data_IF_823578858808
#
_entry.id   IF_823578858808
#
_cell.length_a   1.000
_cell.length_b   1.000
_cell.length_c   1.000
_cell.angle_alpha   90.00
_cell.angle_beta   90.00
_cell.angle_gamma   90.00
#
_symmetry.space_group_name_H-M   'P 1'
#
loop_
_entity.id
_entity.type
_entity.pdbx_description
1 polymer ?
#
# COMPACT_ATOMS: atom_id res chain seq x y z
N UNK A 1 18.54 62.06 0.35
CA UNK A 1 19.03 60.78 0.17
C UNK A 1 18.59 60.14 1.66
N UNK A 2 17.41 59.60 1.55
CA UNK A 2 17.25 58.65 2.97
C UNK A 2 17.49 57.15 2.35
N UNK A 3 18.29 56.71 3.35
CA UNK A 3 18.84 55.18 3.59
C UNK A 3 18.10 54.22 4.53
N UNK A 4 16.52 53.98 3.84
CA UNK A 4 15.54 52.72 4.88
C UNK A 4 16.33 51.87 5.31
N UNK A 5 16.59 51.72 6.68
CA UNK A 5 17.37 50.18 7.40
C UNK A 5 16.48 49.16 7.19
N UNK A 6 16.57 47.88 6.33
CA UNK A 6 15.75 47.17 6.17
C UNK A 6 15.50 46.61 7.70
N UNK A 7 14.22 46.01 7.68
CA UNK A 7 13.95 45.27 9.22
C UNK A 7 14.37 44.04 9.04
N UNK A 8 15.28 43.27 10.11
CA UNK A 8 15.46 41.93 10.27
C UNK A 8 14.17 41.68 10.31
N UNK A 9 13.29 40.63 9.25
CA UNK A 9 12.45 39.40 9.73
C UNK A 9 12.76 38.78 10.79
N UNK A 10 12.36 39.04 11.89
CA UNK A 10 12.58 37.96 13.23
C UNK A 10 11.12 37.30 13.02
N UNK A 11 11.35 36.47 12.17
CA UNK A 11 10.10 35.27 12.27
C UNK A 11 10.66 34.06 11.19
N UNK A 12 11.67 33.51 11.61
CA UNK A 12 12.09 32.08 10.83
C UNK A 12 10.59 31.46 11.39
N UNK A 13 9.90 30.94 10.19
CA UNK A 13 8.83 30.27 10.36
C UNK A 13 8.93 29.11 11.13
N UNK A 14 8.24 28.59 12.13
CA UNK A 14 8.52 27.24 12.85
C UNK A 14 8.32 26.17 12.29
N UNK A 15 9.39 25.14 11.31
CA UNK A 15 8.89 24.59 10.30
C UNK A 15 7.56 23.83 10.85
N UNK A 16 6.63 24.38 9.83
CA UNK A 16 4.94 23.81 9.89
C UNK A 16 5.16 22.46 9.70
N UNK A 17 5.19 21.42 10.90
CA UNK A 17 5.05 20.29 11.01
C UNK A 17 3.44 19.33 10.61
N UNK A 18 3.91 18.63 9.42
CA UNK A 18 2.56 17.80 9.05
C UNK A 18 3.02 16.66 9.10
N UNK A 19 1.74 16.05 9.49
CA UNK A 19 0.93 15.10 9.94
C UNK A 19 1.01 13.89 8.73
N UNK A 20 0.71 14.40 7.37
CA UNK A 20 0.16 13.33 6.49
C UNK A 20 0.47 13.98 5.01
N UNK A 21 0.04 13.25 4.27
CA UNK A 21 0.25 14.01 2.67
C UNK A 21 -0.48 14.62 2.32
N UNK A 22 -1.99 14.41 2.59
CA UNK A 22 -3.18 14.95 3.10
C UNK A 22 -2.81 16.06 3.29
N UNK A 23 -2.40 16.01 4.61
CA UNK A 23 -1.97 18.04 5.10
C UNK A 23 -1.30 18.35 4.42
N UNK A 24 -0.33 18.12 4.12
CA UNK A 24 0.82 18.81 2.90
C UNK A 24 -0.17 19.26 1.88
N UNK A 25 -0.68 18.56 1.40
CA UNK A 25 -1.21 18.97 0.16
C UNK A 25 -2.63 19.83 0.52
N UNK A 26 -3.24 20.22 0.98
CA UNK A 26 -4.10 20.93 1.70
C UNK A 26 -3.89 22.38 2.39
N UNK A 27 -2.57 22.49 2.84
CA UNK A 27 -1.90 23.74 3.18
C UNK A 27 -0.81 24.15 1.93
N UNK A 28 -0.45 23.63 0.92
CA UNK A 28 0.76 24.06 -0.01
C UNK A 28 -0.49 23.55 -1.47
N UNK A 29 -1.20 24.33 -1.89
CA UNK A 29 -1.96 23.81 -2.99
C UNK A 29 -0.78 23.65 -4.22
N UNK A 30 -0.22 22.68 -5.22
CA UNK A 30 1.09 22.53 -5.43
C UNK A 30 1.63 21.80 -5.48
N UNK A 31 2.17 20.91 -4.08
CA UNK A 31 2.93 20.15 -3.51
C UNK A 31 3.00 19.03 -4.55
N UNK A 32 4.06 18.87 -4.94
CA UNK A 32 4.32 17.63 -5.87
C UNK A 32 4.61 16.54 -5.61
N UNK A 33 4.55 15.46 -5.88
CA UNK A 33 4.83 14.19 -5.36
C UNK A 33 6.47 13.90 -5.49
N UNK A 34 6.94 13.14 -4.07
CA UNK A 34 7.81 13.27 -3.91
C UNK A 34 8.63 12.76 -2.16
N UNK A 35 9.07 12.69 -1.77
CA UNK A 35 9.45 11.94 -0.26
C UNK A 35 9.72 13.61 0.31
N UNK A 36 8.56 13.25 1.25
CA UNK A 36 8.43 14.26 2.66
C UNK A 36 8.86 13.17 3.98
N UNK A 37 9.10 14.42 4.68
CA UNK A 37 8.94 13.86 5.79
C UNK A 37 7.88 14.66 7.41
N UNK A 38 7.04 13.90 7.68
CA UNK A 38 5.62 13.84 8.22
C UNK A 38 5.61 13.23 9.54
N UNK A 39 4.77 14.44 10.93
CA UNK A 39 4.96 13.77 12.33
C UNK A 39 3.71 13.45 12.61
N UNK A 40 2.93 12.19 12.08
CA UNK A 40 1.69 11.67 12.27
C UNK A 40 1.20 11.77 13.50
N UNK A 41 2.39 11.53 14.73
CA UNK A 41 1.64 11.59 16.17
C UNK A 41 2.67 12.42 16.81
N UNK A 42 2.45 13.65 17.89
CA UNK A 42 2.85 14.55 18.34
C UNK A 42 4.14 14.16 19.21
N UNK A 43 4.12 13.13 19.56
CA UNK A 43 5.37 12.79 20.67
C UNK A 43 6.23 11.67 20.06
N UNK A 44 5.87 11.60 18.63
CA UNK A 44 6.96 10.15 18.07
C UNK A 44 7.94 10.54 16.63
N UNK A 45 8.76 9.85 16.56
CA UNK A 45 9.91 10.74 15.87
C UNK A 45 9.24 10.54 14.50
N UNK A 46 9.54 11.72 13.62
CA UNK A 46 9.04 11.93 12.44
C UNK A 46 9.87 10.77 11.33
N UNK A 47 8.61 10.87 10.22
CA UNK A 47 9.06 9.59 9.43
C UNK A 47 9.05 10.00 8.27
N UNK A 48 10.08 9.43 7.56
CA UNK A 48 10.15 9.85 5.76
C UNK A 48 9.13 9.12 5.24
N UNK A 49 7.73 9.49 4.10
CA UNK A 49 7.19 8.73 3.33
C UNK A 49 7.23 9.38 2.30
N UNK A 50 6.78 8.79 1.15
CA UNK A 50 6.55 9.46 -0.13
C UNK A 50 4.78 9.71 -0.49
N UNK A 51 5.14 10.83 -0.54
CA UNK A 51 3.89 11.67 -0.68
C UNK A 51 3.45 11.08 -2.20
N UNK A 52 2.29 10.81 -2.71
CA UNK A 52 1.57 10.90 -4.03
C UNK A 52 1.03 11.98 -4.34
N UNK A 53 0.90 13.29 -4.75
CA UNK A 53 -0.17 14.28 -4.48
C UNK A 53 -1.06 14.74 -5.86
N UNK A 54 -0.78 13.57 -6.68
CA UNK A 54 -1.62 13.99 -7.59
C UNK A 54 -2.46 12.54 -8.24
N UNK A 55 -2.11 11.68 -8.23
CA UNK A 55 -2.86 10.29 -8.94
C UNK A 55 -4.20 10.08 -8.17
N UNK A 56 -5.60 9.81 -8.40
CA UNK A 56 -6.84 9.87 -7.77
C UNK A 56 -6.90 11.09 -6.40
N UNK A 57 -6.35 11.94 -6.81
CA UNK A 57 -6.64 13.60 -6.29
C UNK A 57 -5.60 13.73 -5.07
N UNK A 58 -4.76 12.74 -4.75
CA UNK A 58 -3.72 12.67 -4.03
C UNK A 58 -3.88 12.78 -2.92
N UNK A 59 -3.01 12.78 -2.15
CA UNK A 59 -2.86 12.81 -0.14
C UNK A 59 -2.34 11.40 -0.02
N UNK A 60 -2.08 10.46 -0.40
CA UNK A 60 -1.51 9.63 -0.32
C UNK A 60 -0.35 9.66 -0.28
N UNK A 61 -0.19 8.50 1.37
CA UNK A 61 1.50 8.68 2.09
C UNK A 61 1.63 7.30 1.84
N UNK A 62 2.83 6.89 1.33
CA UNK A 62 3.39 5.46 1.22
C UNK A 62 4.76 5.58 1.98
N UNK A 63 4.05 4.32 2.57
CA UNK A 63 4.87 3.63 3.54
C UNK A 63 6.28 2.85 3.36
N UNK A 64 7.32 3.43 4.27
CA UNK A 64 8.65 3.05 3.87
C UNK A 64 8.35 1.80 4.87
N UNK A 65 9.58 0.84 3.81
CA UNK A 65 9.80 -0.71 4.32
C UNK A 65 10.46 -0.49 5.76
N UNK A 66 10.94 0.61 6.43
CA UNK A 66 11.77 0.93 7.48
C UNK A 66 10.29 0.81 8.81
N UNK A 67 9.16 1.24 8.49
CA UNK A 67 8.07 1.76 9.08
C UNK A 67 7.56 0.61 9.89
N UNK A 68 8.12 -0.82 9.69
CA UNK A 68 7.54 -2.49 9.87
C UNK A 68 8.31 -2.44 11.20
N UNK A 69 9.61 -1.91 11.44
CA UNK A 69 10.52 -1.93 12.63
C UNK A 69 10.31 -1.25 13.57
N UNK A 70 8.97 -0.05 13.71
CA UNK A 70 9.10 0.77 14.55
C UNK A 70 7.99 0.24 15.82
N UNK A 71 8.34 0.91 16.59
CA UNK A 71 7.34 0.12 18.31
C UNK A 71 5.91 0.78 17.97
N UNK A 72 5.94 2.35 17.23
CA UNK A 72 5.08 2.55 17.08
C UNK A 72 4.07 2.71 15.73
N UNK A 73 4.47 1.02 14.87
CA UNK A 73 4.35 1.60 13.58
C UNK A 73 2.77 1.00 13.60
N UNK A 74 2.10 0.33 14.32
CA UNK A 74 0.59 0.69 14.26
C UNK A 74 -0.18 2.34 14.74
N UNK A 75 0.17 2.49 15.22
CA UNK A 75 -0.65 3.94 15.89
C UNK A 75 -0.23 4.97 14.19
N UNK A 76 0.73 5.02 13.95
CA UNK A 76 1.44 5.49 12.69
C UNK A 76 0.53 4.88 11.42
N UNK A 77 0.09 3.86 11.58
CA UNK A 77 -0.80 3.32 10.18
C UNK A 77 -2.27 3.93 10.60
N UNK A 78 -2.68 3.56 11.79
CA UNK A 78 -4.01 4.38 12.47
C UNK A 78 -3.72 5.97 11.91
N UNK A 79 -3.06 6.51 12.43
CA UNK A 79 -2.95 8.11 12.42
C UNK A 79 -3.46 8.40 10.58
N UNK A 80 -2.32 7.91 9.75
CA UNK A 80 -2.46 8.20 8.59
C UNK A 80 -4.03 7.17 7.63
N UNK A 81 -4.15 6.35 8.24
CA UNK A 81 -5.46 5.76 7.42
C UNK A 81 -7.02 6.04 7.25
N UNK A 82 -6.90 7.00 7.06
CA UNK A 82 -8.52 7.82 7.26
C UNK A 82 -9.53 7.64 6.08
N UNK A 83 -9.04 7.56 5.22
CA UNK A 83 -10.33 6.68 4.45
C UNK A 83 -9.87 5.44 4.01
N UNK A 84 -10.27 4.89 4.48
CA UNK A 84 -10.48 2.98 4.98
C UNK A 84 -11.33 2.15 3.44
N UNK A 85 -11.34 2.82 2.77
CA UNK A 85 -11.84 2.27 1.30
C UNK A 85 -10.95 2.74 0.43
N UNK A 86 -9.95 3.20 0.22
CA UNK A 86 -9.22 3.79 -1.10
C UNK A 86 -7.66 3.80 -0.58
N UNK A 87 -6.95 2.17 -0.95
CA UNK A 87 -5.75 2.16 -0.88
C UNK A 87 -4.66 2.13 -2.25
N UNK A 88 -3.70 3.15 -2.51
CA UNK A 88 -3.38 3.24 -3.48
C UNK A 88 -2.22 2.06 -3.36
N UNK A 89 -2.12 1.04 -4.79
CA UNK A 89 -0.75 0.57 -4.86
C UNK A 89 0.03 0.99 -5.93
N UNK A 90 1.16 1.32 -5.75
CA UNK A 90 2.13 1.19 -6.89
C UNK A 90 2.91 -0.16 -6.93
N UNK A 91 3.24 -0.30 -8.34
CA UNK A 91 4.40 -2.12 -9.14
C UNK A 91 5.14 -1.69 -9.60
N UNK A 92 6.08 -2.23 -9.25
CA UNK A 92 7.28 -1.83 -9.81
C UNK A 92 7.66 -3.08 -10.98
N UNK A 93 8.14 -2.76 -12.12
CA UNK A 93 8.54 -4.22 -12.58
C UNK A 93 9.94 -4.16 -12.38
N UNK A 94 10.72 -5.17 -12.71
CA UNK A 94 12.10 -5.81 -12.41
C UNK A 94 13.27 -5.20 -13.54
N UNK A 95 12.84 -5.36 -14.59
CA UNK A 95 13.83 -5.09 -15.68
C UNK A 95 14.04 -3.78 -15.94
N UNK A 96 13.25 -2.71 -15.88
CA UNK A 96 13.79 -1.16 -15.95
C UNK A 96 13.03 -0.49 -15.12
N UNK A 97 12.54 -0.90 -13.96
CA UNK A 97 11.85 0.26 -12.76
C UNK A 97 10.76 0.40 -12.91
N UNK A 98 10.15 0.66 -14.14
CA UNK A 98 9.03 1.29 -14.87
C UNK A 98 7.88 1.17 -13.63
N UNK A 99 7.26 1.87 -13.15
CA UNK A 99 6.06 1.79 -12.08
C UNK A 99 4.42 1.98 -12.51
N UNK A 100 3.65 1.29 -12.05
CA UNK A 100 2.45 1.03 -12.10
C UNK A 100 1.16 1.45 -11.38
N UNK A 101 0.04 2.24 -11.17
CA UNK A 101 -0.42 1.72 -9.68
C UNK A 101 -2.05 1.42 -10.09
N UNK A 102 -2.36 0.80 -9.01
CA UNK A 102 -3.80 0.38 -9.17
C UNK A 102 -4.33 0.97 -7.55
N UNK A 103 -5.47 1.50 -7.62
CA UNK A 103 -6.17 2.17 -6.80
C UNK A 103 -7.44 0.98 -6.23
N UNK A 104 -7.10 0.15 -5.22
CA UNK A 104 -7.86 -0.70 -4.49
C UNK A 104 -9.03 -0.30 -3.88
N UNK A 105 -10.35 -0.77 -3.99
CA UNK A 105 -11.62 -0.42 -3.40
C UNK A 105 -12.38 -1.50 -3.20
N UNK A 106 -13.56 -1.02 -2.37
CA UNK A 106 -14.14 -2.72 -2.20
C UNK A 106 -15.00 -3.05 -2.87
N UNK A 107 -14.99 -4.57 -2.53
CA UNK A 107 -15.61 -4.82 -3.85
C UNK A 107 -17.15 -4.68 -4.09
N UNK A 108 -18.03 -4.54 -4.82
CA UNK A 108 -19.78 -4.17 -4.67
C UNK A 108 -20.71 -4.87 -3.48
N UNK A 109 -20.42 -6.19 -3.21
CA UNK A 109 -21.05 -7.12 -2.39
C UNK A 109 -20.25 -6.65 -0.83
N UNK A 110 -19.29 -5.81 -1.01
CA UNK A 110 -18.97 -5.67 0.02
C UNK A 110 -18.39 -4.22 0.45
N UNK A 111 -19.14 -3.14 -0.45
CA UNK A 111 -18.88 -1.63 -0.38
C UNK A 111 -18.98 -0.69 1.18
N UNK A 112 -19.79 -1.60 2.14
CA UNK A 112 -19.70 -1.34 3.47
C UNK A 112 -18.66 -1.81 4.20
N UNK A 113 -18.03 -2.69 3.70
CA UNK A 113 -16.72 -3.18 4.58
C UNK A 113 -15.90 -1.93 3.60
N UNK A 114 -15.13 -2.27 5.61
CA UNK A 114 -13.64 -1.12 4.93
C UNK A 114 -12.71 -2.10 5.14
N UNK A 115 -11.41 -1.79 4.69
CA UNK A 115 -9.93 -2.31 4.50
C UNK A 115 -9.78 -2.02 6.04
N UNK A 116 -8.54 -3.38 6.38
CA UNK A 116 -7.83 -3.36 7.70
C UNK A 116 -6.53 -3.29 7.11
N UNK A 117 -5.57 -2.52 7.73
CA UNK A 117 -4.17 -2.06 7.45
C UNK A 117 -3.45 -2.22 8.83
N UNK A 118 -2.58 -2.93 8.81
CA UNK A 118 -1.77 -3.54 10.58
C UNK A 118 -0.39 -3.87 9.94
N UNK A 119 0.25 -3.23 11.03
CA UNK A 119 1.74 -3.44 11.05
C UNK A 119 1.99 -4.62 11.89
N UNK A 120 2.59 -6.14 11.25
CA UNK A 120 3.13 -6.82 11.84
C UNK A 120 1.66 -7.93 12.74
N UNK A 121 1.02 -7.95 12.31
CA UNK A 121 -0.34 -8.51 12.68
C UNK A 121 -1.25 -8.58 11.52
N UNK A 122 -1.93 -9.77 11.57
CA UNK A 122 -2.85 -10.04 11.02
C UNK A 122 -4.55 -10.13 12.03
N UNK A 123 -4.87 -9.45 12.91
CA UNK A 123 -5.74 -9.82 13.74
C UNK A 123 -7.35 -9.93 12.83
N UNK A 124 -8.21 -10.20 13.30
CA UNK A 124 -9.48 -9.95 12.39
C UNK A 124 -9.42 -10.84 10.77
N UNK A 125 -8.45 -11.30 10.65
CA UNK A 125 -7.82 -12.05 8.92
C UNK A 125 -7.05 -13.21 9.41
N UNK A 126 -6.89 -14.18 8.38
CA UNK A 126 -5.85 -15.21 8.29
C UNK A 126 -4.29 -14.56 8.58
N UNK A 127 -3.76 -15.97 8.51
CA UNK A 127 -2.45 -15.35 8.62
C UNK A 127 -1.55 -15.60 7.26
N UNK A 128 -0.73 -14.60 6.93
CA UNK A 128 0.12 -14.96 5.36
C UNK A 128 0.79 -15.96 5.73
N UNK A 129 1.09 -16.24 4.34
CA UNK A 129 2.32 -17.66 4.47
C UNK A 129 3.17 -17.50 4.79
N UNK A 130 3.89 -16.44 4.58
CA UNK A 130 5.14 -15.31 4.47
C UNK A 130 5.33 -15.08 6.36
N UNK A 131 4.71 -14.91 6.77
CA UNK A 131 4.74 -14.63 8.31
C UNK A 131 5.97 -15.21 9.13
N UNK A 132 6.37 -16.63 8.69
CA UNK A 132 7.77 -16.40 9.16
C UNK A 132 8.83 -15.39 9.02
N UNK A 133 8.50 -14.24 7.85
CA UNK A 133 9.61 -13.18 7.43
C UNK A 133 9.05 -12.38 8.87
N UNK A 134 8.09 -11.89 9.73
CA UNK A 134 8.23 -11.08 10.89
C UNK A 134 7.71 -10.21 10.52
N UNK A 135 8.28 -9.20 9.89
CA UNK A 135 8.35 -7.78 9.47
C UNK A 135 7.29 -7.45 8.09
N UNK A 136 6.06 -6.89 8.44
CA UNK A 136 5.29 -6.86 6.84
C UNK A 136 4.22 -5.67 7.34
N UNK A 137 3.77 -5.16 6.71
CA UNK A 137 2.41 -4.58 6.59
C UNK A 137 1.27 -5.69 5.63
N UNK A 138 0.29 -5.46 6.92
CA UNK A 138 -1.05 -6.32 6.08
C UNK A 138 -1.81 -5.14 5.46
N UNK A 139 -2.33 -5.87 4.55
CA UNK A 139 -3.89 -5.08 3.89
C UNK A 139 -4.84 -6.56 4.14
N UNK A 140 -5.60 -6.12 5.12
CA UNK A 140 -7.08 -7.27 4.24
C UNK A 140 -8.09 -6.68 3.92
N UNK A 141 -8.87 -7.17 3.09
CA UNK A 141 -9.45 -6.54 1.90
C UNK A 141 -10.93 -6.56 2.43
N UNK A 142 -11.26 -8.16 3.00
CA UNK A 142 -12.89 -8.65 3.89
C UNK A 142 -12.14 -9.26 4.85
N UNK A 143 -12.61 -8.45 6.43
CA UNK A 143 -12.44 -9.28 7.62
C UNK A 143 -13.07 -11.25 7.42
N UNK A 144 -11.82 -11.78 8.37
CA UNK A 144 -12.43 -13.00 8.44
C UNK A 144 -13.60 -13.60 8.41
N UNK A 145 -14.42 -13.20 9.17
CA UNK A 145 -15.84 -13.52 9.51
C UNK A 145 -16.85 -13.66 8.27
N UNK A 146 -16.53 -12.18 7.37
CA UNK A 146 -17.21 -12.06 6.06
C UNK A 146 -16.94 -13.08 4.94
N UNK A 147 -15.69 -13.08 4.87
CA UNK A 147 -14.50 -14.02 3.62
C UNK A 147 -14.59 -15.57 4.00
N UNK A 148 -15.06 -15.80 4.73
CA UNK A 148 -15.68 -17.86 4.69
C UNK A 148 -17.12 -18.05 4.18
N UNK A 149 -17.70 -17.03 3.99
CA UNK A 149 -19.10 -17.34 2.93
C UNK A 149 -18.73 -17.78 1.53
N UNK A 150 -19.48 -18.78 1.17
CA UNK A 150 -19.10 -19.61 -0.59
C UNK A 150 -19.97 -18.18 -1.75
N UNK A 151 -19.49 -17.45 -2.13
CA UNK A 151 -19.78 -16.08 -2.81
C UNK A 151 -18.55 -15.69 -3.61
N UNK A 152 -19.00 -14.58 -3.95
CA UNK A 152 -17.85 -13.57 -4.92
C UNK A 152 -17.47 -12.74 -4.30
N UNK A 153 -15.59 -12.53 -4.45
CA UNK A 153 -15.85 -12.04 -3.52
C UNK A 153 -13.95 -11.01 -4.45
N UNK A 154 -13.52 -10.68 -4.14
CA UNK A 154 -12.44 -9.91 -4.41
C UNK A 154 -12.18 -7.98 -4.02
N UNK A 155 -12.13 -7.27 -5.26
CA UNK A 155 -12.26 -5.96 -4.86
C UNK A 155 -12.06 -5.14 -6.00
N UNK A 156 -11.95 -3.73 -6.35
CA UNK A 156 -12.12 -2.82 -7.37
C UNK A 156 -10.47 -2.59 -7.35
N UNK A 157 -10.50 -2.73 -8.34
CA UNK A 157 -8.82 -2.04 -8.57
C UNK A 157 -9.23 -0.83 -10.23
N UNK A 158 -9.09 0.00 -10.16
CA UNK A 158 -8.77 1.40 -11.25
C UNK A 158 -10.09 1.58 -11.50
N UNK A 159 -11.54 0.90 -10.76
CA UNK A 159 -12.80 1.20 -10.72
C UNK A 159 -13.67 -0.25 -11.35
N UNK A 160 -13.07 -1.07 -11.77
CA UNK A 160 -13.02 -2.35 -12.41
C UNK A 160 -12.92 -3.59 -11.40
N UNK A 161 -13.96 -4.52 -11.38
CA UNK A 161 -14.06 -5.40 -10.16
C UNK A 161 -13.27 -6.62 -10.78
N UNK A 162 -12.75 -7.12 -9.56
CA UNK A 162 -11.87 -8.07 -10.06
C UNK A 162 -12.15 -9.29 -8.79
N UNK A 163 -12.21 -10.21 -9.07
CA UNK A 163 -13.49 -11.02 -8.37
C UNK A 163 -12.80 -12.23 -8.68
N UNK A 164 -13.23 -13.45 -8.01
CA UNK A 164 -12.85 -14.90 -7.61
C UNK A 164 -14.67 -15.40 -6.65
N UNK A 165 -14.73 -16.57 -7.15
CA UNK A 165 -15.68 -17.37 -6.49
C UNK A 165 -14.78 -17.90 -5.17
N UNK A 166 -15.73 -17.97 -3.61
CA UNK A 166 -15.01 -18.67 -2.45
C UNK A 166 -15.42 -19.88 -2.81
N UNK A 167 -14.92 -21.06 -3.37
CA UNK A 167 -15.60 -22.14 -3.35
C UNK A 167 -15.64 -23.09 -2.22
N UNK A 168 -14.65 -22.73 -1.25
CA UNK A 168 -14.31 -23.96 -0.07
C UNK A 168 -14.76 -22.82 1.05
N UNK A 169 -15.20 -21.86 1.31
CA UNK A 169 -14.73 -21.60 2.48
C UNK A 169 -13.98 -20.94 3.22
N UNK A 170 -12.89 -21.17 2.77
CA UNK A 170 -11.85 -20.42 3.04
C UNK A 170 -11.42 -18.67 3.01
N UNK A 171 -10.72 -18.09 4.28
CA UNK A 171 -11.03 -16.82 4.32
C UNK A 171 -10.13 -16.07 4.40
N UNK A 172 -9.17 -16.20 3.52
CA UNK A 172 -8.08 -15.65 3.12
C UNK A 172 -8.57 -14.77 2.00
N UNK A 173 -8.61 -13.45 2.78
CA UNK A 173 -8.34 -12.04 1.50
C UNK A 173 -7.70 -10.72 2.32
N UNK A 174 -6.62 -10.96 1.48
CA UNK A 174 -5.18 -10.19 1.96
C UNK A 174 -4.08 -9.81 0.93
N UNK A 175 -3.54 -8.86 1.50
CA UNK A 175 -1.97 -8.71 0.86
C UNK A 175 -1.18 -8.20 2.03
N UNK A 176 -0.40 -8.78 2.01
CA UNK A 176 0.72 -8.65 2.60
C UNK A 176 2.21 -8.27 2.17
N UNK A 177 2.82 -6.82 2.47
CA UNK A 177 3.92 -6.43 2.00
C UNK A 177 5.42 -6.40 3.18
N UNK A 178 5.89 -7.42 2.50
CA UNK A 178 7.24 -7.74 3.21
C UNK A 178 8.66 -6.96 2.91
N UNK A 179 9.10 -6.34 3.67
CA UNK A 179 10.37 -5.80 3.38
C UNK A 179 11.49 -7.09 3.47
N UNK A 180 11.31 -8.18 3.77
CA UNK A 180 12.21 -9.39 3.59
C UNK A 180 13.80 -8.73 4.39
N UNK A 181 13.67 -8.34 5.13
CA UNK A 181 15.25 -8.04 5.62
C UNK A 181 16.20 -8.55 5.93
N UNK A 182 15.76 -9.79 6.46
CA UNK A 182 16.50 -11.27 6.21
C UNK A 182 17.00 -11.95 5.14
N UNK A 183 16.61 -11.28 3.61
CA UNK A 183 16.42 -12.16 2.73
C UNK A 183 16.27 -13.58 2.46
N UNK A 184 14.82 -13.68 3.59
CA UNK A 184 14.50 -15.17 3.17
C UNK A 184 13.75 -15.62 2.17
N UNK A 185 14.02 -17.12 1.68
CA UNK A 185 13.14 -17.14 0.45
C UNK A 185 11.72 -17.06 0.55
N UNK A 186 10.55 -16.59 0.01
CA UNK A 186 9.73 -16.70 0.26
C UNK A 186 8.60 -18.08 0.02
N UNK A 187 8.11 -18.23 0.51
CA UNK A 187 7.04 -19.67 0.59
C UNK A 187 6.99 -20.34 -0.48
N UNK A 188 7.62 -22.00 -0.70
CA UNK A 188 7.06 -22.52 -1.91
C UNK A 188 5.49 -22.90 -2.05
N UNK A 189 4.57 -22.68 -0.88
CA UNK A 189 3.43 -23.09 -1.05
C UNK A 189 3.03 -22.85 -2.74
N UNK A 190 1.79 -23.86 -2.79
CA UNK A 190 1.55 -23.92 -4.25
C UNK A 190 2.43 -23.42 -5.69
N UNK A 191 3.22 -23.50 -5.55
CA UNK A 191 5.01 -22.77 -6.06
C UNK A 191 4.15 -22.99 -7.79
N UNK A 192 3.71 -24.13 -8.31
CA UNK A 192 3.44 -24.60 -9.23
C UNK A 192 2.03 -24.92 -9.78
N UNK A 193 0.56 -23.60 -8.66
CA UNK A 193 -0.43 -23.27 -9.59
C UNK A 193 -0.52 -22.60 -10.73
N UNK A 194 -1.81 -22.17 -11.41
CA UNK A 194 -2.37 -21.69 -12.40
C UNK A 194 -2.69 -20.11 -12.49
N UNK A 195 -2.27 -19.31 -10.81
CA UNK A 195 -2.34 -18.48 -10.25
C UNK A 195 -1.50 -17.31 -10.67
N UNK A 196 -0.15 -18.03 -11.31
CA UNK A 196 0.66 -17.01 -11.77
C UNK A 196 0.53 -16.54 -13.17
N UNK A 197 -0.31 -17.55 -13.98
CA UNK A 197 -0.78 -17.25 -15.31
C UNK A 197 -2.50 -16.92 -15.43
N UNK A 198 -3.69 -17.08 -14.98
CA UNK A 198 -4.73 -16.46 -14.50
C UNK A 198 -4.87 -16.49 -13.53
N UNK A 199 -6.31 -15.80 -13.16
CA UNK A 199 -7.39 -15.76 -12.12
C UNK A 199 -7.01 -13.82 -11.23
N UNK A 200 -7.56 -14.14 -10.13
CA UNK A 200 -7.79 -12.67 -9.49
C UNK A 200 -6.03 -11.82 -9.24
N UNK A 201 -5.23 -12.37 -9.14
CA UNK A 201 -3.91 -11.53 -8.95
C UNK A 201 -3.26 -11.43 -10.26
N UNK A 202 -3.95 -11.97 -11.40
CA UNK A 202 -3.46 -11.52 -13.07
C UNK A 202 -4.22 -10.13 -13.27
N UNK A 203 -5.76 -10.74 -12.71
CA UNK A 203 -6.52 -9.68 -13.36
C UNK A 203 -6.34 -8.61 -12.50
N UNK A 204 -5.97 -8.61 -11.34
CA UNK A 204 -5.50 -7.14 -11.13
C UNK A 204 -4.04 -6.58 -10.95
N UNK A 205 -3.17 -7.51 -11.76
CA UNK A 205 -1.92 -6.78 -12.26
C UNK A 205 -2.52 -6.14 -14.08
N UNK A 206 -3.45 -7.08 -14.58
CA UNK A 206 -3.81 -6.26 -15.76
C UNK A 206 -4.46 -4.86 -15.78
N UNK A 207 -4.92 -4.71 -14.83
CA UNK A 207 -6.05 -3.37 -14.27
C UNK A 207 -4.79 -2.43 -13.96
N UNK A 208 -3.22 -2.25 -14.08
CA UNK A 208 -2.42 -1.37 -13.68
C UNK A 208 -2.58 -0.52 -14.63
N UNK A 209 -2.06 0.86 -14.06
CA UNK A 209 -1.66 1.69 -15.38
C UNK A 209 -0.55 2.52 -14.51
N UNK A 210 -0.24 2.20 -16.21
CA UNK A 210 1.39 3.17 -16.07
C UNK A 210 1.46 4.43 -15.65
N UNK A 211 2.69 4.34 -15.01
CA UNK A 211 2.80 6.17 -14.26
C UNK A 211 3.89 6.37 -15.13
N UNK A 212 3.84 7.51 -16.27
CA UNK A 212 4.91 8.04 -17.05
C UNK A 212 5.45 9.40 -16.87
N UNK A 213 5.14 10.14 -15.67
CA UNK A 213 5.73 11.36 -15.25
C UNK A 213 6.72 10.57 -14.56
N UNK A 214 7.86 11.83 -14.97
CA UNK A 214 9.58 10.98 -14.22
C UNK A 214 9.73 11.05 -12.49
N UNK A 215 8.47 12.55 -12.37
CA UNK A 215 8.34 13.20 -10.76
C UNK A 215 7.98 12.04 -9.77
N UNK A 216 7.38 11.11 -10.57
CA UNK A 216 6.22 10.26 -10.29
C UNK A 216 6.80 8.41 -9.43
N UNK A 217 7.81 8.96 -10.09
CA UNK A 217 8.51 6.96 -9.83
C UNK A 217 9.23 7.58 -8.10
N UNK A 218 9.03 6.03 -7.56
CA UNK A 218 9.16 6.43 -6.23
C UNK A 218 10.36 5.88 -6.35
N UNK A 219 11.57 6.21 -4.73
CA UNK A 219 12.22 5.42 -4.41
C UNK A 219 12.18 4.09 -4.20
N UNK A 220 13.04 2.80 -4.20
CA UNK A 220 12.99 1.76 -4.34
C UNK A 220 12.53 0.98 -2.64
N UNK A 221 13.05 2.20 -1.70
CA UNK A 221 12.84 1.89 -0.19
C UNK A 221 11.85 1.63 0.17
N UNK A 222 10.85 2.31 -0.42
CA UNK A 222 9.19 1.91 -0.39
C UNK A 222 8.65 0.73 -0.87
N UNK A 223 9.05 -0.33 -1.85
CA UNK A 223 8.51 -1.18 -2.29
C UNK A 223 9.00 -2.36 -1.57
N UNK A 224 7.81 -3.55 -1.57
CA UNK A 224 7.93 -4.76 -0.87
C UNK A 224 8.01 -5.60 -1.80
N UNK A 225 8.10 -7.01 -1.34
CA UNK A 225 8.16 -8.67 -1.30
C UNK A 225 6.49 -8.51 -1.24
N UNK A 226 5.82 -8.86 -1.91
CA UNK A 226 4.08 -8.75 -2.01
C UNK A 226 3.50 -10.22 -1.75
N UNK A 227 2.88 -10.88 -0.89
CA UNK A 227 2.32 -12.08 -1.28
C UNK A 227 0.18 -11.40 -1.40
N UNK A 228 0.00 -12.28 -2.00
CA UNK A 228 -1.66 -12.07 -2.04
C UNK A 228 -2.00 -13.78 -1.44
N UNK A 229 -3.42 -13.77 -0.52
CA UNK A 229 -3.71 -14.57 -0.41
C UNK A 229 -5.48 -14.75 -0.68
N UNK A 230 -5.89 -15.15 -1.19
CA UNK A 230 -7.65 -15.20 -1.61
C UNK A 230 -7.74 -16.41 -1.47
N UNK A 231 -9.05 -16.72 -0.78
CA UNK A 231 -9.44 -18.04 -0.30
C UNK A 231 -10.39 -18.84 -1.27
N UNK A 232 -10.08 -20.10 -1.51
CA UNK A 232 -10.29 -21.57 -2.46
C UNK A 232 -9.66 -20.82 -3.75
N UNK A 233 -11.27 -21.11 -4.14
CA UNK A 233 -10.64 -20.50 -5.98
C UNK A 233 -10.01 -19.86 -6.46
N UNK A 234 -9.88 -18.74 -5.36
CA UNK A 234 -9.15 -17.13 -5.56
C UNK A 234 -7.78 -17.54 -6.14
N UNK A 235 -6.61 -17.51 -4.82
CA UNK A 235 -5.56 -17.88 -5.49
C UNK A 235 -4.31 -17.71 -4.33
N UNK A 236 -3.06 -18.27 -4.16
CA UNK A 236 -2.45 -17.79 -3.64
C UNK A 236 -0.96 -17.19 -4.24
N UNK A 237 -0.48 -16.27 -4.38
CA UNK A 237 1.13 -15.68 -5.24
C UNK A 237 1.73 -14.62 -4.19
N UNK A 238 2.99 -14.87 -4.80
CA UNK A 238 4.18 -13.89 -3.89
C UNK A 238 4.72 -13.25 -5.12
N UNK A 239 5.38 -12.13 -5.07
CA UNK A 239 5.79 -11.33 -6.16
C UNK A 239 7.36 -11.92 -6.88
N UNK A 240 7.90 -12.65 -6.18
CA UNK A 240 8.91 -13.45 -6.56
C UNK A 240 8.60 -14.09 -7.74
N UNK A 241 7.24 -14.43 -7.81
CA UNK A 241 6.75 -15.70 -8.84
C UNK A 241 6.07 -15.00 -10.12
N UNK A 242 5.78 -13.90 -10.12
CA UNK A 242 5.11 -13.07 -10.84
C UNK A 242 5.88 -12.82 -12.04
N UNK A 243 5.57 -13.39 -13.33
CA UNK A 243 6.39 -13.25 -14.33
C UNK A 243 5.67 -12.53 -16.11
N UNK A 244 3.96 -12.97 -15.88
CA UNK A 244 3.05 -11.55 -16.11
C UNK A 244 3.34 -10.52 -15.94
N UNK A 245 3.67 -9.15 -16.83
CA UNK A 245 3.53 -8.16 -17.05
C UNK A 245 5.27 -7.75 -16.35
N UNK A 246 5.89 -9.13 -16.06
CA UNK A 246 7.38 -8.22 -15.12
C UNK A 246 7.35 -7.87 -13.93
N UNK A 247 6.31 -7.17 -13.33
CA UNK A 247 6.17 -7.19 -12.15
C UNK A 247 6.88 -7.55 -10.85
N UNK A 248 7.51 -6.84 -9.85
CA UNK A 248 7.93 -7.72 -8.60
C UNK A 248 8.19 -7.52 -7.79
N UNK A 249 7.27 -6.09 -7.00
CA UNK A 249 7.48 -5.32 -5.89
C UNK A 249 5.95 -4.65 -5.79
N UNK A 250 5.66 -4.81 -5.39
CA UNK A 250 4.37 -3.22 -4.67
C UNK A 250 4.78 -2.66 -3.29
N UNK A 251 4.07 -1.35 -3.37
CA UNK A 251 4.42 -0.75 -2.59
C UNK A 251 2.59 0.22 -2.05
N UNK A 252 2.33 0.67 -0.63
CA UNK A 252 1.27 0.65 -0.30
C UNK A 252 0.96 2.13 0.26
N UNK A 253 -0.03 2.92 -0.32
CA UNK A 253 -0.06 4.04 0.07
C UNK A 253 -1.34 4.19 0.90
N UNK A 254 -1.88 4.83 2.13
CA UNK A 254 -2.65 4.92 2.60
C UNK A 254 -3.32 6.62 2.52
N UNK A 255 -4.24 7.19 3.12
CA UNK A 255 -4.60 8.89 2.97
C UNK A 255 -5.79 8.62 4.25
#
# INVERSE_FOLDING_TARGET
>A
MQWTTAHACCNCDSDKVYRSCQEIQDFKPGAVSGVYKIHPLPSAEPIEVYCEMAIKGGGFTFLPRKLTRRSDAQQIIVALFKDKKNVLLKLQKKADRSESYTLIQPHPNFANTDFGVLANSYSGYTNPKNDFMKDYIFLGIIPKSAAQNKNYQGFRSNGETVQFTNCDKNPNSLFAFMPNHNLQQPSNYLSSSSYEDSGVAIDWRSKAISITHPDRIMPNKFFFLTELHFGGCGCYTSSNRWKKYGFHATAIGLR
#
